data_IF_414182821763
#
_entry.id   IF_414182821763
#
_cell.length_a   1.000
_cell.length_b   1.000
_cell.length_c   1.000
_cell.angle_alpha   90.00
_cell.angle_beta   90.00
_cell.angle_gamma   90.00
#
_symmetry.space_group_name_H-M   'P 1'
#
loop_
_entity.id
_entity.type
_entity.pdbx_description
1 polymer ?
#
# COMPACT_ATOMS: atom_id res chain seq x y z
N UNK A 1 21.83 23.03 7.45
CA UNK A 1 20.80 21.33 7.55
C UNK A 1 19.79 21.88 7.48
N UNK A 2 19.20 21.04 6.06
CA UNK A 2 17.77 21.01 5.31
C UNK A 2 16.91 20.13 6.29
N UNK A 3 16.37 20.89 6.99
CA UNK A 3 15.38 20.28 8.17
C UNK A 3 14.17 19.58 7.12
N UNK A 4 13.49 20.12 6.47
CA UNK A 4 12.61 20.08 5.91
C UNK A 4 12.95 19.44 3.88
N UNK A 5 12.46 18.69 3.82
CA UNK A 5 12.62 18.49 2.28
C UNK A 5 11.28 17.74 1.43
N UNK A 6 10.96 18.70 0.55
CA UNK A 6 10.11 18.65 -0.65
C UNK A 6 9.97 16.98 -1.42
N UNK A 7 9.29 16.29 -1.59
CA UNK A 7 8.73 15.23 -2.02
C UNK A 7 7.36 14.91 -2.73
N UNK A 8 7.23 14.44 -4.11
CA UNK A 8 6.54 14.49 -4.99
C UNK A 8 6.55 12.82 -5.42
N UNK A 9 5.20 12.78 -5.57
CA UNK A 9 5.14 11.23 -6.40
C UNK A 9 3.90 10.87 -7.17
N UNK A 10 4.11 10.33 -7.99
CA UNK A 10 2.37 9.22 -8.64
C UNK A 10 2.84 8.25 -8.61
N UNK A 11 2.12 7.28 -8.53
CA UNK A 11 1.71 6.17 -8.37
C UNK A 11 0.45 5.90 -9.46
N UNK A 12 0.53 4.38 -10.25
CA UNK A 12 -0.71 3.80 -11.15
C UNK A 12 -0.70 2.70 -10.78
N UNK A 13 -1.98 2.20 -10.60
CA UNK A 13 -2.11 0.34 -10.87
C UNK A 13 -3.21 0.16 -11.92
N UNK A 14 -3.02 -0.45 -12.48
CA UNK A 14 -3.86 -1.30 -13.78
C UNK A 14 -4.05 -2.90 -13.20
N UNK A 15 -5.16 -3.16 -13.63
CA UNK A 15 -5.45 -4.51 -13.33
C UNK A 15 -7.41 -4.60 -13.48
N UNK A 16 -7.95 -6.10 -13.16
CA UNK A 16 -9.12 -6.49 -12.61
C UNK A 16 -9.68 -6.73 -11.84
N UNK A 17 -11.13 -6.67 -10.90
CA UNK A 17 -11.11 -6.78 -10.09
C UNK A 17 -12.00 -7.94 -10.11
N UNK A 18 -11.49 -9.54 -9.21
CA UNK A 18 -12.12 -10.63 -9.41
C UNK A 18 -12.10 -11.44 -7.68
N UNK A 19 -13.42 -11.66 -7.68
CA UNK A 19 -13.45 -12.33 -6.43
C UNK A 19 -13.52 -11.69 -5.48
N UNK A 20 -13.81 -10.39 -4.85
CA UNK A 20 -13.52 -9.57 -3.86
C UNK A 20 -12.29 -8.72 -4.14
N UNK A 21 -11.38 -8.97 -5.29
CA UNK A 21 -9.91 -8.60 -4.94
C UNK A 21 -9.87 -7.92 -6.02
N UNK A 22 -8.77 -6.97 -5.80
CA UNK A 22 -8.19 -5.69 -7.29
C UNK A 22 -6.38 -7.15 -7.32
N UNK A 23 -6.82 -7.47 -8.64
CA UNK A 23 -5.63 -8.42 -9.14
C UNK A 23 -4.89 -7.41 -10.05
N UNK A 24 -3.73 -6.78 -9.81
CA UNK A 24 -2.80 -6.22 -11.18
C UNK A 24 -2.00 -7.00 -11.76
N UNK A 25 -1.77 -6.15 -12.78
CA UNK A 25 -1.64 -6.50 -13.95
C UNK A 25 -0.32 -5.32 -14.37
N UNK A 26 -0.20 -4.32 -14.00
CA UNK A 26 0.61 -3.33 -13.74
C UNK A 26 0.54 -2.38 -12.67
N UNK A 27 1.95 -1.72 -11.99
CA UNK A 27 2.26 -0.58 -11.72
C UNK A 27 3.61 0.07 -11.79
N UNK A 28 3.07 1.55 -11.88
CA UNK A 28 4.33 2.40 -12.31
C UNK A 28 4.47 2.95 -10.77
N UNK A 29 5.37 3.43 -10.77
CA UNK A 29 5.65 5.07 -10.04
C UNK A 29 6.59 6.17 -10.03
N UNK A 30 6.42 6.86 -10.18
CA UNK A 30 7.63 8.06 -10.37
C UNK A 30 7.57 8.96 -9.33
N UNK A 31 8.38 8.74 -8.27
CA UNK A 31 8.89 9.70 -7.11
C UNK A 31 10.16 10.32 -7.09
N UNK A 32 10.18 11.57 -6.52
CA UNK A 32 10.80 12.91 -6.63
C UNK A 32 10.98 13.29 -5.28
N UNK A 33 12.55 13.40 -4.68
CA UNK A 33 12.82 14.06 -3.66
C UNK A 33 14.05 14.41 -3.51
N UNK A 34 14.15 16.10 -3.34
CA UNK A 34 15.38 17.01 -4.10
C UNK A 34 15.97 16.22 -4.68
N UNK A 35 17.09 15.58 -4.87
CA UNK A 35 17.96 14.97 -5.82
C UNK A 35 17.56 13.84 -6.42
N UNK A 36 16.97 13.02 -5.53
CA UNK A 36 16.39 11.61 -6.04
C UNK A 36 15.22 11.66 -7.40
N UNK A 37 15.38 11.12 -7.93
CA UNK A 37 14.29 10.35 -8.70
C UNK A 37 14.02 8.63 -8.74
N UNK A 38 13.08 8.36 -8.93
CA UNK A 38 12.84 7.23 -9.02
C UNK A 38 12.23 6.61 -9.65
N UNK A 39 12.25 5.92 -10.51
CA UNK A 39 10.68 5.41 -11.58
C UNK A 39 10.99 3.49 -11.54
N UNK A 40 9.47 3.51 -11.24
CA UNK A 40 9.55 2.17 -10.99
C UNK A 40 8.43 1.22 -12.28
N UNK A 41 8.16 0.53 -13.09
CA UNK A 41 7.49 -0.10 -13.58
C UNK A 41 7.62 -1.74 -13.19
N UNK A 42 6.65 -2.03 -12.97
CA UNK A 42 6.19 -3.62 -12.89
C UNK A 42 4.95 -4.34 -13.91
N UNK A 43 5.62 -4.91 -14.71
CA UNK A 43 4.37 -5.85 -15.71
C UNK A 43 4.36 -7.25 -14.35
N UNK A 44 3.00 -7.31 -14.79
CA UNK A 44 2.33 -8.57 -13.52
C UNK A 44 1.12 -9.88 -14.10
N UNK A 45 1.41 -11.02 -14.03
CA UNK A 45 0.57 -12.01 -14.51
C UNK A 45 -0.42 -12.05 -13.48
N UNK A 46 -1.49 -12.32 -13.82
CA UNK A 46 -2.85 -12.67 -13.55
C UNK A 46 -2.97 -13.82 -12.12
N UNK A 47 -1.64 -14.66 -11.99
CA UNK A 47 -1.32 -14.88 -10.98
C UNK A 47 -0.64 -14.95 -9.76
N UNK A 48 0.07 -13.50 -10.58
CA UNK A 48 0.66 -12.47 -8.93
C UNK A 48 1.91 -12.57 -9.56
N UNK A 49 2.77 -13.20 -10.64
CA UNK A 49 3.97 -13.25 -10.52
C UNK A 49 4.23 -12.29 -11.58
N UNK A 50 5.80 -11.60 -11.36
CA UNK A 50 6.16 -10.07 -12.01
C UNK A 50 6.76 -10.69 -12.81
N UNK A 51 6.32 -10.74 -14.31
CA UNK A 51 6.82 -10.66 -16.02
C UNK A 51 8.10 -9.65 -15.93
N UNK A 52 8.19 -8.48 -15.68
CA UNK A 52 9.12 -7.71 -16.21
C UNK A 52 9.30 -6.68 -14.55
N UNK A 53 10.22 -6.22 -14.35
CA UNK A 53 10.38 -5.25 -13.51
C UNK A 53 11.85 -4.37 -13.82
N UNK A 54 11.24 -3.19 -13.72
CA UNK A 54 11.99 -1.66 -14.31
C UNK A 54 12.63 -0.87 -13.05
N UNK A 55 13.26 -0.72 -12.86
CA UNK A 55 13.78 0.75 -11.76
C UNK A 55 14.60 1.48 -12.41
N UNK A 56 14.65 2.49 -12.21
CA UNK A 56 15.41 3.83 -12.85
C UNK A 56 15.61 4.80 -11.74
N UNK A 57 16.54 5.57 -11.55
CA UNK A 57 17.80 4.32 -11.37
C UNK A 57 17.57 3.68 -10.74
N UNK A 58 18.77 2.84 -11.20
CA UNK A 58 18.61 0.74 -10.45
C UNK A 58 18.99 0.91 -8.87
N UNK A 59 18.38 0.44 -8.25
CA UNK A 59 18.45 0.40 -7.22
C UNK A 59 19.72 0.29 -6.62
N UNK A 60 20.79 0.86 -5.41
CA UNK A 60 21.60 -0.05 -5.13
C UNK A 60 21.57 0.00 -3.95
N UNK A 61 21.65 -1.34 -3.36
CA UNK A 61 21.59 -2.16 -1.87
C UNK A 61 22.95 -2.03 -1.64
N UNK A 62 22.97 -2.11 -0.03
CA UNK A 62 23.46 -1.59 0.61
C UNK A 62 24.10 -3.58 0.83
N UNK A 63 25.48 -3.80 1.44
CA UNK A 63 26.00 -4.76 1.68
C UNK A 63 25.00 -5.91 2.17
N UNK A 64 24.22 -5.37 3.37
CA UNK A 64 23.61 -5.93 4.49
C UNK A 64 21.78 -5.73 4.11
N UNK A 65 21.54 -5.79 2.74
CA UNK A 65 20.24 -6.22 2.47
C UNK A 65 20.17 -7.16 1.60
N UNK A 66 19.38 -8.06 2.28
CA UNK A 66 18.89 -9.31 1.30
C UNK A 66 17.96 -8.72 -0.09
N UNK A 67 18.85 -9.31 -1.44
CA UNK A 67 18.60 -9.10 -2.82
C UNK A 67 17.10 -9.47 -2.97
N UNK A 68 16.15 -8.71 -3.95
CA UNK A 68 15.62 -9.50 -4.45
C UNK A 68 15.48 -10.52 -5.48
N UNK A 69 15.16 -11.41 -5.01
CA UNK A 69 15.40 -13.03 -5.81
C UNK A 69 13.83 -13.39 -6.69
N UNK A 70 14.06 -13.82 -7.37
CA UNK A 70 12.81 -14.56 -8.00
C UNK A 70 11.83 -15.44 -7.42
N UNK A 71 12.06 -15.61 -6.23
CA UNK A 71 11.42 -16.55 -4.71
C UNK A 71 10.20 -15.32 -4.46
N UNK A 72 10.92 -14.12 -4.49
CA UNK A 72 10.04 -12.69 -4.41
C UNK A 72 9.18 -12.27 -5.25
N UNK A 73 9.03 -12.79 -6.22
CA UNK A 73 8.30 -12.15 -7.46
C UNK A 73 6.78 -13.09 -7.86
N UNK A 74 6.59 -13.63 -7.01
CA UNK A 74 5.44 -14.72 -7.05
C UNK A 74 4.23 -14.04 -6.27
N UNK A 75 2.76 -14.03 -6.39
CA UNK A 75 2.04 -14.09 -5.70
C UNK A 75 1.90 -12.62 -4.54
N UNK A 76 2.77 -11.82 -5.48
CA UNK A 76 2.75 -10.30 -5.17
C UNK A 76 1.24 -9.26 -5.70
N UNK A 77 1.40 -8.29 -4.45
CA UNK A 77 0.10 -7.29 -5.24
C UNK A 77 1.03 -5.79 -5.10
N UNK A 78 0.28 -5.17 -6.02
CA UNK A 78 1.11 -3.79 -5.50
C UNK A 78 0.58 -2.73 -4.46
N UNK A 79 1.57 -1.79 -4.19
CA UNK A 79 0.79 -1.20 -2.92
C UNK A 79 -0.38 -0.28 -3.25
N UNK A 80 -0.85 0.04 -4.70
CA UNK A 80 -1.85 0.55 -4.15
C UNK A 80 -3.40 -0.48 -4.23
N UNK A 81 -3.06 -1.50 -5.03
CA UNK A 81 -4.07 -2.84 -5.00
C UNK A 81 -4.06 -3.41 -3.68
N UNK A 82 -3.49 -3.19 -3.02
CA UNK A 82 -3.14 -4.00 -1.43
C UNK A 82 -3.90 -3.24 -0.71
N UNK A 83 -4.15 -2.00 -0.93
CA UNK A 83 -4.62 -1.33 0.42
C UNK A 83 -6.14 -0.79 -0.28
N UNK A 84 -6.56 -1.25 -1.22
CA UNK A 84 -8.06 -1.17 -2.05
C UNK A 84 -9.27 -2.60 -1.91
N UNK A 85 -9.77 -2.67 -0.75
CA UNK A 85 -11.03 -3.57 -0.73
C UNK A 85 -12.16 -3.37 -1.46
N UNK A 86 -12.69 -4.45 -1.91
CA UNK A 86 -14.10 -4.47 -1.78
C UNK A 86 -14.93 -4.81 -1.00
N UNK A 87 -15.90 -4.41 -0.52
CA UNK A 87 -16.89 -3.97 0.68
C UNK A 87 -17.77 -5.18 0.20
N UNK A 88 -18.14 -5.97 -0.62
CA UNK A 88 -19.22 -6.94 -0.58
C UNK A 88 -18.21 -8.50 -0.16
N UNK A 89 -16.89 -8.19 -0.02
CA UNK A 89 -16.42 -9.63 0.39
C UNK A 89 -16.18 -9.48 1.82
N UNK A 90 -15.84 -8.01 1.95
CA UNK A 90 -15.68 -7.95 3.72
C UNK A 90 -16.93 -7.94 4.60
N UNK A 91 -18.30 -7.44 4.29
CA UNK A 91 -19.62 -7.86 4.73
C UNK A 91 -20.53 -9.62 4.31
N UNK A 92 -20.01 -9.79 3.67
CA UNK A 92 -20.00 -11.34 3.77
C UNK A 92 -19.90 -12.20 3.86
N UNK A 93 -18.29 -11.95 4.47
CA UNK A 93 -17.38 -12.80 5.42
C UNK A 93 -17.63 -13.55 6.93
N UNK A 94 -18.05 -13.65 7.63
CA UNK A 94 -18.32 -14.35 8.61
C UNK A 94 -17.29 -14.36 9.90
N UNK A 95 -16.11 -14.50 9.47
CA UNK A 95 -14.46 -14.38 10.09
C UNK A 95 -13.78 -13.95 9.97
N UNK A 96 -13.45 -13.13 8.78
CA UNK A 96 -12.21 -12.53 8.30
C UNK A 96 -12.76 -10.81 8.10
N UNK A 97 -12.92 -10.14 9.08
CA UNK A 97 -13.03 -8.75 8.53
C UNK A 97 -12.38 -7.72 7.94
N UNK A 98 -11.95 -6.32 7.72
CA UNK A 98 -11.31 -5.80 6.94
C UNK A 98 -9.81 -5.85 7.46
N UNK A 99 -9.61 -6.05 8.23
CA UNK A 99 -8.55 -5.76 8.91
C UNK A 99 -7.68 -7.53 8.94
N UNK A 100 -8.65 -8.63 8.69
CA UNK A 100 -8.08 -10.07 8.62
C UNK A 100 -7.06 -10.24 7.15
N UNK A 101 -6.19 -10.06 7.22
CA UNK A 101 -5.72 -10.23 5.75
C UNK A 101 -4.08 -10.32 5.61
N UNK A 102 -3.27 -11.12 5.61
CA UNK A 102 -1.94 -10.77 5.17
C UNK A 102 -1.57 -10.50 3.26
N UNK A 103 -0.89 -9.62 3.41
CA UNK A 103 -1.11 -9.15 2.19
C UNK A 103 0.94 -9.48 1.85
N UNK A 104 1.27 -9.65 0.62
CA UNK A 104 2.36 -10.03 0.31
C UNK A 104 2.60 -8.90 -1.17
N UNK A 105 3.57 -7.81 -0.77
CA UNK A 105 3.71 -5.98 -1.71
C UNK A 105 5.01 -6.48 -2.01
N UNK A 106 5.53 -5.84 -3.52
CA UNK A 106 6.14 -5.33 -4.26
C UNK A 106 6.30 -4.19 -4.72
N UNK A 107 7.28 -3.16 -4.61
CA UNK A 107 6.89 -1.94 -4.92
C UNK A 107 7.97 -1.72 -6.02
N UNK A 108 8.72 -2.57 -6.07
CA UNK A 108 9.37 -2.56 -7.08
C UNK A 108 11.21 -1.86 -6.68
N UNK A 109 11.37 -1.79 -5.91
CA UNK A 109 12.43 -1.44 -4.70
C UNK A 109 12.39 -2.41 -3.54
N UNK A 110 11.69 -2.79 -3.33
CA UNK A 110 11.37 -3.70 -1.71
C UNK A 110 10.08 -4.55 -1.87
N UNK A 111 10.07 -5.46 -1.54
CA UNK A 111 9.59 -6.91 -0.77
C UNK A 111 9.18 -7.03 0.89
N UNK A 112 7.79 -6.84 0.76
CA UNK A 112 7.21 -6.73 2.57
C UNK A 112 6.20 -7.30 2.48
N UNK A 113 6.01 -8.43 3.76
CA UNK A 113 4.88 -8.53 4.05
C UNK A 113 4.24 -7.60 5.42
N UNK A 114 2.79 -7.45 4.65
CA UNK A 114 1.66 -6.56 5.52
C UNK A 114 0.90 -7.45 6.42
N UNK A 115 0.87 -7.47 7.98
CA UNK A 115 -0.83 -8.38 8.51
C UNK A 115 -1.07 -7.09 8.99
N UNK A 116 -2.42 -6.85 8.70
CA UNK A 116 -3.57 -6.14 9.52
C UNK A 116 -3.80 -6.71 10.14
N UNK A 117 -4.59 -5.65 11.34
CA UNK A 117 -4.91 -6.50 12.92
C UNK A 117 -5.89 -5.07 13.02
N UNK A 118 -7.08 -5.71 13.28
CA UNK A 118 -8.37 -4.93 14.13
C UNK A 118 -8.12 -4.18 15.08
N UNK A 119 -8.04 -3.00 15.10
CA UNK A 119 -8.04 -2.06 16.37
C UNK A 119 -9.14 -1.62 17.09
N UNK A 120 -10.24 -1.06 16.40
CA UNK A 120 -11.39 -0.75 16.10
C UNK A 120 -12.16 -0.18 15.06
N UNK A 121 -13.28 0.67 15.55
CA UNK A 121 -14.35 1.11 14.70
C UNK A 121 -14.76 2.47 14.88
N UNK A 122 -15.22 3.20 14.19
CA UNK A 122 -15.57 4.86 14.66
C UNK A 122 -15.96 5.68 13.38
N UNK A 123 -16.16 7.23 13.35
CA UNK A 123 -16.74 7.94 12.43
C UNK A 123 -15.34 8.78 11.75
N UNK A 124 -14.98 9.51 10.77
CA UNK A 124 -14.63 10.47 10.48
C UNK A 124 -14.92 11.54 9.75
N UNK A 125 -14.52 12.82 9.75
CA UNK A 125 -14.85 13.82 8.82
C UNK A 125 -13.48 14.44 8.41
N UNK A 126 -13.09 14.76 7.25
CA UNK A 126 -12.15 15.36 7.10
C UNK A 126 -12.69 15.18 5.31
N UNK A 127 -11.83 16.22 4.69
CA UNK A 127 -11.61 16.67 3.33
C UNK A 127 -11.49 15.70 2.60
N UNK A 128 -12.52 15.31 1.87
CA UNK A 128 -12.76 14.21 0.95
C UNK A 128 -13.35 12.87 1.39
N UNK A 129 -13.56 13.09 2.59
CA UNK A 129 -14.38 11.82 3.12
C UNK A 129 -15.17 11.99 4.56
N UNK A 130 -16.03 11.56 4.15
CA UNK A 130 -16.90 11.68 6.07
C UNK A 130 -18.47 10.12 6.13
N UNK A 131 -17.94 9.55 6.93
CA UNK A 131 -18.65 8.45 7.16
C UNK A 131 -18.17 7.67 8.56
N UNK A 132 -18.30 6.05 8.13
CA UNK A 132 -17.93 5.27 9.11
C UNK A 132 -17.01 4.78 9.01
N UNK A 133 -15.48 4.27 9.80
CA UNK A 133 -14.05 3.84 9.09
C UNK A 133 -14.05 2.85 10.24
N UNK A 134 -12.98 1.86 9.91
CA UNK A 134 -12.24 0.68 10.54
C UNK A 134 -11.32 0.73 10.50
N UNK A 135 -10.35 0.70 11.47
CA UNK A 135 -9.10 1.14 12.30
C UNK A 135 -8.09 -0.26 12.33
N UNK A 136 -6.96 -0.25 11.73
CA UNK A 136 -6.38 -1.60 11.30
C UNK A 136 -5.13 -1.01 11.67
N UNK A 137 -4.89 -2.02 12.76
CA UNK A 137 -2.84 -1.87 12.94
C UNK A 137 -1.96 -2.48 11.51
N UNK A 138 -1.28 -2.10 11.34
CA UNK A 138 -0.08 -2.54 10.21
C UNK A 138 0.78 -3.21 10.91
N UNK A 139 1.20 -4.34 10.94
CA UNK A 139 2.23 -5.50 11.18
C UNK A 139 3.12 -5.08 9.82
N UNK A 140 4.33 -4.32 9.69
CA UNK A 140 4.93 -4.42 8.19
C UNK A 140 6.35 -5.22 8.75
N UNK A 141 6.34 -6.37 8.01
CA UNK A 141 7.53 -7.30 7.71
C UNK A 141 8.18 -6.72 6.34
N UNK A 142 9.79 -6.62 6.73
CA UNK A 142 10.59 -6.44 5.40
C UNK A 142 10.83 -8.07 5.17
N UNK A 143 11.04 -8.09 3.67
CA UNK A 143 11.84 -9.58 3.39
C UNK A 143 12.78 -9.34 2.19
N UNK A 144 13.11 -8.18 1.49
CA UNK A 144 13.95 -8.47 0.66
C UNK A 144 13.58 -6.40 -0.02
N UNK A 145 14.81 -6.30 -1.26
CA UNK A 145 15.30 -4.93 -1.34
C UNK A 145 15.64 -4.15 -0.73
N UNK A 146 15.59 -2.94 -0.78
CA UNK A 146 16.02 -1.67 -0.71
C UNK A 146 14.79 -1.29 0.59
N UNK A 147 15.36 -2.05 1.47
CA UNK A 147 14.64 -1.75 3.03
C UNK A 147 15.56 -0.72 3.70
N UNK A 148 14.66 0.92 3.82
CA UNK A 148 15.04 1.90 4.77
C UNK A 148 15.36 1.63 5.81
N UNK A 149 16.27 2.38 6.86
CA UNK A 149 16.51 2.79 8.02
C UNK A 149 15.29 2.64 8.74
N UNK A 150 14.72 3.35 8.53
CA UNK A 150 13.06 3.28 9.50
C UNK A 150 12.71 1.83 8.90
N UNK A 151 12.45 1.15 8.12
CA UNK A 151 12.06 -0.26 7.82
C UNK A 151 12.40 -0.79 8.59
N UNK A 152 14.03 -1.12 8.69
CA UNK A 152 14.77 -1.70 9.36
C UNK A 152 14.35 -1.91 10.90
N UNK A 153 14.14 -0.44 11.60
CA UNK A 153 14.25 -0.23 12.86
C UNK A 153 12.91 -0.95 13.45
N UNK A 154 11.73 -0.61 12.35
CA UNK A 154 10.27 -1.09 12.78
C UNK A 154 10.29 -2.38 13.24
N UNK A 155 10.81 -3.47 12.51
CA UNK A 155 10.97 -4.62 13.36
C UNK A 155 11.87 -4.86 14.35
N UNK A 156 12.33 -4.19 14.81
CA UNK A 156 13.06 -4.45 15.99
C UNK A 156 12.82 -4.10 17.32
N UNK A 157 11.42 -2.47 17.57
CA UNK A 157 11.25 -2.08 18.48
C UNK A 157 9.53 -1.56 19.07
N UNK A 158 9.00 -2.62 20.04
CA UNK A 158 7.96 -2.77 20.15
C UNK A 158 6.52 -1.30 20.00
N UNK A 159 7.39 -0.33 20.00
CA UNK A 159 6.69 1.06 20.45
C UNK A 159 6.75 2.06 19.42
N UNK A 160 7.86 1.54 18.52
CA UNK A 160 7.65 2.19 16.94
C UNK A 160 7.26 1.85 15.69
N UNK A 161 6.07 0.79 16.34
CA UNK A 161 5.23 -0.23 15.64
C UNK A 161 4.06 0.02 14.97
N UNK A 162 3.45 1.02 15.43
CA UNK A 162 2.01 1.45 15.11
C UNK A 162 1.53 2.22 14.17
N UNK A 163 1.86 1.91 13.07
CA UNK A 163 1.50 2.03 12.20
C UNK A 163 -0.09 1.68 11.92
N UNK A 164 -1.24 2.73 11.58
CA UNK A 164 -2.30 2.87 11.75
C UNK A 164 -3.15 2.92 10.16
N UNK A 165 -3.80 2.16 9.37
CA UNK A 165 -4.27 2.27 8.97
C UNK A 165 -5.70 2.41 9.19
N UNK A 166 -6.46 3.73 8.77
CA UNK A 166 -7.93 4.07 8.65
C UNK A 166 -8.43 4.27 7.06
N UNK A 167 -9.61 2.77 7.27
CA UNK A 167 -10.73 2.61 6.16
C UNK A 167 -11.74 3.11 6.50
N UNK A 168 -11.96 3.60 5.50
CA UNK A 168 -13.31 4.00 4.76
C UNK A 168 -14.31 3.47 3.99
N UNK A 169 -16.05 3.51 4.24
CA UNK A 169 -16.36 2.83 2.87
C UNK A 169 -16.71 3.67 2.07
N UNK A 170 -16.54 3.44 0.62
CA UNK A 170 -17.25 4.31 -0.35
C UNK A 170 -18.67 3.94 -1.07
N UNK A 171 -20.10 4.28 -0.38
CA UNK A 171 -20.85 3.45 -1.00
C UNK A 171 -20.83 3.30 -2.46
N UNK A 172 -20.41 4.29 -3.31
CA UNK A 172 -21.15 4.54 -4.14
C UNK A 172 -20.09 3.49 -5.23
N UNK A 173 -18.68 3.35 -4.68
CA UNK A 173 -17.69 2.24 -5.51
C UNK A 173 -18.21 1.18 -4.82
N UNK A 174 -18.74 0.53 -3.89
CA UNK A 174 -18.60 -0.69 -2.68
C UNK A 174 -17.27 -0.77 -2.48
N UNK A 175 -16.63 -0.03 -2.45
CA UNK A 175 -15.06 -0.39 -1.52
C UNK A 175 -14.97 0.38 0.10
N UNK A 176 -14.16 -0.29 0.05
CA UNK A 176 -13.07 0.14 0.92
C UNK A 176 -11.63 0.63 0.97
N UNK A 177 -11.68 2.15 1.30
CA UNK A 177 -10.19 2.98 0.77
C UNK A 177 -9.66 3.48 2.58
N UNK A 178 -8.53 3.51 1.78
CA UNK A 178 -7.69 4.21 3.22
C UNK A 178 -7.51 5.90 3.12
N UNK A 179 -8.53 6.38 4.24
CA UNK A 179 -8.64 7.33 4.53
C UNK A 179 -7.25 8.43 5.26
N UNK A 180 -6.57 6.83 5.91
CA UNK A 180 -5.79 8.06 6.43
C UNK A 180 -4.68 6.62 6.61
N UNK A 181 -3.75 7.18 6.78
CA UNK A 181 -2.59 6.60 7.47
C UNK A 181 -1.39 7.37 8.42
N UNK A 182 -1.09 6.53 9.65
CA UNK A 182 -0.28 7.24 10.97
C UNK A 182 0.44 6.30 10.85
N UNK A 183 1.75 7.24 11.47
CA UNK A 183 3.00 6.29 11.87
C UNK A 183 3.36 7.21 12.78
N UNK A 184 4.04 6.46 13.62
CA UNK A 184 4.92 6.90 14.80
C UNK A 184 6.21 7.38 14.10
N UNK A 185 7.12 8.20 14.12
CA UNK A 185 8.62 8.22 13.91
C UNK A 185 9.20 8.77 14.81
N UNK A 186 10.52 8.61 15.06
CA UNK A 186 11.40 9.27 15.84
C UNK A 186 11.45 10.84 16.16
N UNK A 187 10.97 11.42 15.01
CA UNK A 187 10.47 12.91 14.86
C UNK A 187 9.00 13.63 15.23
N UNK A 188 8.50 12.35 15.72
CA UNK A 188 7.03 12.74 15.92
C UNK A 188 6.07 11.33 14.84
N UNK A 189 4.73 11.92 15.19
CA UNK A 189 3.57 11.29 14.20
C UNK A 189 3.66 11.98 12.98
N UNK A 190 3.89 10.74 12.09
CA UNK A 190 3.78 10.88 10.61
C UNK A 190 2.09 10.77 9.94
N UNK A 191 1.78 11.39 9.33
CA UNK A 191 0.24 11.36 8.94
C UNK A 191 0.16 11.40 7.38
N UNK A 192 -0.48 10.61 6.60
CA UNK A 192 -1.54 11.16 5.51
C UNK A 192 -2.88 10.53 5.66
N UNK A 193 -3.22 11.62 4.78
CA UNK A 193 -4.98 11.63 4.67
C UNK A 193 -5.39 11.81 3.31
N UNK A 194 -6.55 11.36 2.95
CA UNK A 194 -7.19 11.69 1.43
C UNK A 194 -8.00 12.59 1.69
N UNK A 195 -7.15 13.48 0.40
CA UNK A 195 -7.91 14.37 0.71
C UNK A 195 -9.07 14.71 -0.72
N UNK A 196 -9.02 14.13 -1.44
CA UNK A 196 -10.19 13.69 -2.74
C UNK A 196 -10.29 12.36 -3.52
N UNK A 197 -11.62 11.99 -3.47
CA UNK A 197 -11.52 10.71 -4.37
C UNK A 197 -12.80 10.88 -5.44
N UNK A 198 -12.10 10.63 -6.59
CA UNK A 198 -12.80 10.84 -8.07
C UNK A 198 -12.75 9.59 -8.59
N UNK A 199 -14.16 9.30 -9.17
CA UNK A 199 -14.61 7.92 -10.22
C UNK A 199 -14.60 8.50 -11.47
N UNK A 200 -14.33 8.07 -12.47
CA UNK A 200 -14.18 8.36 -13.78
C UNK A 200 -15.53 6.73 -14.05
N UNK A 201 -16.85 7.53 -13.76
CA UNK A 201 -17.94 6.08 -15.01
C UNK A 201 -17.89 5.60 -15.85
N UNK A 202 -17.26 6.48 -16.84
CA UNK A 202 -17.26 6.13 -18.32
C UNK A 202 -16.29 4.47 -18.14
N UNK A 203 -15.39 4.55 -17.62
CA UNK A 203 -14.08 3.51 -17.77
C UNK A 203 -14.90 2.57 -16.76
N UNK A 204 -15.45 2.77 -15.68
CA UNK A 204 -15.77 1.55 -14.59
C UNK A 204 -17.05 0.83 -15.34
N UNK A 205 -17.92 1.10 -16.65
CA UNK A 205 -19.16 0.51 -16.70
C UNK A 205 -18.61 -0.75 -17.95
N UNK A 206 -17.32 -0.37 -18.61
CA UNK A 206 -16.57 -1.09 -19.70
C UNK A 206 -15.59 -1.99 -18.92
N UNK A 207 -15.82 -2.28 -17.71
CA UNK A 207 -14.63 -3.26 -16.82
C UNK A 207 -15.34 -4.14 -16.44
N UNK A 208 -16.82 -4.09 -16.48
CA UNK A 208 -17.84 -5.25 -15.84
C UNK A 208 -17.90 -6.33 -16.82
#
# INVERSE_FOLDING_TARGET
MRLLSDAAGAASSTGTHKGGRFVPTGFDLDHRSGSRRQKVKLDIADDGAVKTMSVDPPAVLDSNQTPIEPKHLIAIVDPLSAFLMAAGKVEGSTQAGLCDRALSILDGLSRYDVKLEQQGTGTIVQKGFAGNTTVCRVVFKPVAGQIGETGRGRSASPDSDRILVTFGRVSTMDLYVPVSVQAQTQFGRASVALTEISVDPARSAASR
#
